data_IF_531223441131
#
_entry.id   IF_531223441131
#
_cell.length_a   1.000
_cell.length_b   1.000
_cell.length_c   1.000
_cell.angle_alpha   90.00
_cell.angle_beta   90.00
_cell.angle_gamma   90.00
#
_symmetry.space_group_name_H-M   'P 1'
#
loop_
_entity.id
_entity.type
_entity.pdbx_description
1 polymer ?
#
# COMPACT_ATOMS: atom_id res chain seq x y z
N UNK A 1 -4.11 15.25 13.78
CA UNK A 1 -4.95 14.68 13.19
C UNK A 1 -5.69 15.03 12.22
N UNK A 2 -5.38 14.26 10.66
CA UNK A 2 -6.19 15.10 10.00
C UNK A 2 -7.76 14.29 9.69
N UNK A 3 -8.49 15.14 9.54
CA UNK A 3 -9.92 14.84 9.22
C UNK A 3 -10.03 14.39 8.15
N UNK A 4 -10.11 12.72 7.78
CA UNK A 4 -10.41 11.83 6.73
C UNK A 4 -12.05 10.95 6.78
N UNK A 5 -12.50 11.30 8.20
CA UNK A 5 -13.81 10.58 8.46
C UNK A 5 -14.73 10.90 7.83
N UNK A 6 -15.60 10.10 6.79
CA UNK A 6 -16.45 10.54 5.85
C UNK A 6 -16.17 10.89 4.93
N UNK A 7 -14.86 11.04 4.07
CA UNK A 7 -14.59 11.14 2.91
C UNK A 7 -14.18 9.96 2.19
N UNK A 8 -14.80 10.51 1.02
CA UNK A 8 -15.15 9.48 -0.23
C UNK A 8 -14.37 9.96 -1.45
N UNK A 9 -13.35 10.21 -1.48
CA UNK A 9 -12.98 10.43 -3.24
C UNK A 9 -12.90 8.96 -4.09
N UNK A 10 -13.14 9.82 -5.33
CA UNK A 10 -13.37 8.80 -6.19
C UNK A 10 -11.94 8.42 -7.08
N UNK A 11 -11.37 7.88 -6.99
CA UNK A 11 -9.61 7.89 -7.64
C UNK A 11 -9.85 6.28 -8.52
N UNK A 12 -9.17 6.66 -9.79
CA UNK A 12 -8.82 5.96 -10.88
C UNK A 12 -7.61 4.53 -10.96
N UNK A 13 -7.31 3.69 -10.78
CA UNK A 13 -6.13 2.79 -10.57
C UNK A 13 -6.05 2.27 -11.67
N UNK A 14 -4.79 2.27 -13.06
CA UNK A 14 -3.80 1.58 -14.07
C UNK A 14 -3.32 1.18 -13.50
N UNK A 15 -2.84 -0.13 -14.20
CA UNK A 15 -1.38 -0.68 -14.11
C UNK A 15 -1.32 -2.23 -13.83
N UNK A 16 -0.68 -2.74 -13.35
CA UNK A 16 -0.28 -3.82 -13.65
C UNK A 16 -0.77 -5.61 -12.34
N UNK A 17 -1.99 -5.67 -12.72
CA UNK A 17 -3.23 -6.39 -11.75
C UNK A 17 -2.44 -7.96 -11.33
N UNK A 18 -2.08 -8.34 -11.10
CA UNK A 18 -1.43 -9.37 -10.03
C UNK A 18 -2.45 -10.18 -9.33
N UNK A 19 -2.62 -11.65 -9.17
CA UNK A 19 -3.32 -12.18 -8.20
C UNK A 19 -2.12 -13.43 -6.92
N UNK A 20 -2.01 -13.07 -6.13
CA UNK A 20 -0.93 -13.43 -5.15
C UNK A 20 -1.59 -15.02 -4.25
N UNK A 21 -1.15 -15.81 -5.19
CA UNK A 21 -2.05 -17.23 -4.90
C UNK A 21 -0.93 -17.90 -3.63
N UNK A 22 -1.60 -18.58 -2.76
CA UNK A 22 -0.77 -19.27 -1.43
C UNK A 22 -1.53 -21.07 -1.37
N UNK A 23 -0.84 -21.74 -1.41
CA UNK A 23 -0.91 -23.15 -1.41
C UNK A 23 -0.63 -23.44 -0.14
N UNK A 24 -1.04 -23.72 1.08
CA UNK A 24 -0.37 -24.19 2.35
C UNK A 24 -0.85 -25.65 3.02
N UNK A 25 0.24 -26.19 3.20
CA UNK A 25 0.03 -27.68 3.33
C UNK A 25 1.71 -28.43 4.02
N UNK A 26 1.40 -29.31 4.11
CA UNK A 26 2.65 -30.11 4.68
C UNK A 26 3.62 -31.04 3.71
N UNK A 27 5.05 -30.84 4.00
CA UNK A 27 6.01 -31.84 3.42
C UNK A 27 6.67 -33.08 4.03
N UNK A 28 5.89 -34.44 3.75
CA UNK A 28 6.07 -35.27 4.46
C UNK A 28 7.07 -36.73 4.20
N UNK A 29 7.34 -36.25 2.98
CA UNK A 29 8.02 -37.15 2.02
C UNK A 29 8.88 -36.35 0.78
N UNK A 30 9.58 -37.26 0.25
CA UNK A 30 10.50 -37.08 -0.68
C UNK A 30 9.82 -38.05 -1.90
N UNK A 31 9.76 -37.51 -3.11
CA UNK A 31 8.47 -38.15 -4.30
C UNK A 31 9.90 -39.41 -4.70
N UNK A 32 9.10 -40.58 -4.97
CA UNK A 32 10.03 -41.59 -5.49
C UNK A 32 10.14 -41.47 -7.13
N UNK A 33 9.82 -40.38 -8.22
CA UNK A 33 10.11 -39.71 -9.22
C UNK A 33 11.29 -39.10 -9.44
N UNK A 34 11.39 -38.33 -8.20
CA UNK A 34 12.82 -37.14 -8.55
C UNK A 34 13.11 -36.61 -7.15
N UNK A 35 14.28 -36.09 -6.60
CA UNK A 35 15.01 -35.89 -5.37
C UNK A 35 13.99 -34.50 -5.23
N UNK A 36 12.75 -34.31 -5.37
CA UNK A 36 11.64 -32.99 -4.82
C UNK A 36 10.91 -33.65 -3.57
N UNK A 37 10.69 -32.64 -3.30
CA UNK A 37 9.72 -32.42 -1.95
C UNK A 37 8.15 -32.96 -2.39
N UNK A 38 7.11 -33.10 -1.78
CA UNK A 38 5.62 -33.49 -2.12
C UNK A 38 5.06 -32.81 -1.27
N UNK A 39 4.60 -31.99 -1.34
CA UNK A 39 3.35 -31.07 -1.08
C UNK A 39 2.04 -31.70 -0.68
N UNK A 40 1.49 -32.05 0.25
CA UNK A 40 0.13 -32.02 0.50
C UNK A 40 -0.82 -30.83 1.30
N UNK A 41 -1.35 -30.37 0.02
CA UNK A 41 -1.75 -29.14 -0.26
C UNK A 41 -2.97 -29.01 0.82
N UNK A 42 -3.43 -28.42 1.96
CA UNK A 42 -4.68 -28.22 2.87
C UNK A 42 -5.86 -27.41 2.15
N UNK A 43 -5.25 -26.23 1.86
CA UNK A 43 -5.96 -25.07 1.47
C UNK A 43 -5.17 -24.21 0.86
N UNK A 44 -6.24 -23.49 0.59
CA UNK A 44 -5.62 -21.97 -0.71
C UNK A 44 -6.31 -21.13 -0.62
N UNK A 45 -5.67 -19.83 -0.74
CA UNK A 45 -6.02 -18.58 -0.67
C UNK A 45 -5.50 -17.74 -2.12
N UNK A 46 -6.50 -16.87 -2.21
CA UNK A 46 -6.04 -15.77 -3.32
C UNK A 46 -6.51 -14.28 -2.97
N UNK A 47 -5.43 -13.70 -3.20
CA UNK A 47 -5.87 -12.15 -2.73
C UNK A 47 -4.95 -11.24 -4.23
N UNK A 48 -5.57 -10.10 -4.01
CA UNK A 48 -4.93 -9.10 -5.25
C UNK A 48 -3.93 -8.59 -5.09
N UNK A 49 -3.03 -8.84 -5.73
CA UNK A 49 -1.74 -8.30 -5.89
C UNK A 49 -1.41 -7.04 -6.60
N UNK A 50 0.00 -6.42 -6.76
CA UNK A 50 0.13 -4.87 -7.45
C UNK A 50 -0.77 -4.08 -7.93
N UNK A 51 -1.31 -3.64 -8.79
CA UNK A 51 -2.65 -2.51 -8.85
C UNK A 51 -3.61 -2.89 -7.61
N UNK A 52 -3.71 -4.41 -7.72
CA UNK A 52 -4.83 -4.77 -6.86
C UNK A 52 -4.83 -4.40 -5.51
N UNK A 53 -3.62 -4.97 -5.08
CA UNK A 53 -3.52 -4.44 -3.67
C UNK A 53 -3.71 -2.91 -3.52
N UNK A 54 -3.07 -1.94 -4.17
CA UNK A 54 -3.32 -0.62 -4.19
C UNK A 54 -4.66 -0.51 -3.81
N UNK A 55 -5.56 -1.18 -4.63
CA UNK A 55 -7.12 -0.98 -5.01
C UNK A 55 -7.69 -1.14 -4.02
N UNK A 56 -7.00 -2.16 -2.93
CA UNK A 56 -7.75 -3.19 -2.11
C UNK A 56 -7.21 -1.59 -0.60
N UNK A 57 -6.21 -1.82 -0.66
CA UNK A 57 -5.98 -0.57 0.20
C UNK A 57 -6.97 0.93 0.09
N UNK A 58 -7.08 1.56 -1.15
CA UNK A 58 -7.61 2.50 -1.12
C UNK A 58 -9.26 2.35 -1.01
N UNK A 59 -9.60 1.05 -1.43
CA UNK A 59 -11.53 0.38 -0.69
C UNK A 59 -11.36 0.11 0.94
N UNK A 60 -10.56 0.02 1.48
CA UNK A 60 -10.09 -0.24 2.89
C UNK A 60 -10.21 1.34 3.74
N UNK A 61 -10.11 1.85 3.04
CA UNK A 61 -9.91 3.64 3.68
C UNK A 61 -10.99 4.23 3.38
N UNK A 62 -11.88 3.59 2.24
CA UNK A 62 -13.39 3.79 2.25
C UNK A 62 -13.29 4.90 0.80
N UNK A 63 -12.30 4.70 -0.06
CA UNK A 63 -12.06 5.48 -1.71
C UNK A 63 -13.63 4.61 -2.39
N UNK A 64 -14.10 5.65 -3.34
CA UNK A 64 -14.18 4.98 -4.39
C UNK A 64 -13.19 4.80 -5.71
N UNK A 65 -13.67 3.50 -6.18
CA UNK A 65 -12.35 3.14 -7.08
C UNK A 65 -12.58 2.17 -8.18
N UNK A 66 -12.32 2.79 -9.21
CA UNK A 66 -12.50 1.94 -10.51
C UNK A 66 -10.87 1.79 -10.99
N UNK A 67 -10.92 1.21 -12.04
CA UNK A 67 -9.81 0.31 -12.45
C UNK A 67 -9.56 -0.11 -13.82
N UNK A 68 -8.67 0.68 -14.36
CA UNK A 68 -8.05 0.43 -15.92
C UNK A 68 -7.36 -0.23 -16.21
N UNK A 69 -7.47 -1.17 -17.01
CA UNK A 69 -6.31 -2.25 -17.50
C UNK A 69 -6.73 -3.54 -18.42
N UNK A 70 -5.24 -3.71 -18.59
CA UNK A 70 -5.61 -5.05 -19.78
C UNK A 70 -5.09 -6.42 -18.77
N UNK A 71 -5.82 -7.21 -19.19
CA UNK A 71 -5.93 -8.65 -18.50
C UNK A 71 -6.01 -9.80 -19.83
N UNK A 72 -5.84 -11.02 -19.86
CA UNK A 72 -5.51 -12.05 -20.14
C UNK A 72 -6.89 -12.80 -20.62
N UNK A 73 -7.38 -13.44 -21.49
CA UNK A 73 -8.60 -14.28 -21.79
C UNK A 73 -8.79 -15.60 -21.11
N UNK A 74 -8.01 -15.97 -19.96
CA UNK A 74 -8.20 -17.00 -19.60
C UNK A 74 -8.48 -16.95 -18.28
N UNK A 75 -9.05 -18.13 -17.19
CA UNK A 75 -9.62 -18.81 -15.94
C UNK A 75 -9.16 -17.72 -15.08
N UNK A 76 -7.49 -17.38 -14.89
CA UNK A 76 -7.49 -16.10 -13.75
C UNK A 76 -7.83 -14.92 -13.97
N UNK A 77 -7.98 -14.71 -15.51
CA UNK A 77 -8.68 -13.29 -15.02
C UNK A 77 -9.82 -13.36 -14.94
N UNK A 78 -10.94 -14.43 -14.89
CA UNK A 78 -12.16 -14.49 -14.34
C UNK A 78 -12.68 -14.48 -12.66
N UNK A 79 -11.33 -15.33 -12.03
CA UNK A 79 -11.11 -15.10 -11.28
C UNK A 79 -10.32 -13.63 -10.34
N UNK A 80 -9.74 -12.57 -11.10
CA UNK A 80 -9.66 -11.91 -10.62
C UNK A 80 -10.48 -11.10 -10.84
N UNK A 81 -11.46 -10.87 -11.33
CA UNK A 81 -12.52 -10.13 -11.57
C UNK A 81 -13.72 -10.75 -10.59
N UNK A 82 -13.78 -11.62 -9.70
CA UNK A 82 -14.14 -12.58 -8.70
C UNK A 82 -13.54 -11.55 -7.43
N UNK A 83 -12.19 -11.41 -7.54
CA UNK A 83 -11.55 -10.86 -6.62
C UNK A 83 -11.77 -9.01 -6.38
N UNK A 84 -12.39 -8.79 -7.14
CA UNK A 84 -13.01 -7.28 -7.46
C UNK A 84 -13.90 -6.99 -7.21
N UNK A 85 -14.71 -7.81 -7.51
CA UNK A 85 -16.09 -7.91 -6.99
C UNK A 85 -16.24 -8.07 -5.81
N UNK A 86 -16.01 -9.18 -5.02
CA UNK A 86 -15.74 -9.15 -3.92
C UNK A 86 -15.35 -7.93 -2.64
N UNK A 87 -14.56 -6.83 -3.36
CA UNK A 87 -14.38 -5.77 -2.45
C UNK A 87 -15.38 -4.46 -3.73
N UNK A 88 -15.98 -5.09 -4.07
CA UNK A 88 -17.52 -3.91 -4.70
C UNK A 88 -16.66 -3.09 -5.59
N UNK A 89 -15.44 -3.40 -6.34
CA UNK A 89 -14.71 -2.77 -7.33
C UNK A 89 -15.03 -3.40 -8.84
N UNK A 90 -15.45 -2.55 -9.76
CA UNK A 90 -16.56 -2.37 -10.92
C UNK A 90 -14.98 -2.99 -11.97
N UNK A 91 -15.11 -4.22 -12.81
CA UNK A 91 -14.22 -4.80 -13.77
C UNK A 91 -14.74 -4.20 -15.29
N UNK A 92 -15.61 -3.24 -15.33
CA UNK A 92 -15.91 -2.53 -16.72
C UNK A 92 -15.10 -2.18 -17.29
N UNK A 93 -14.24 -1.55 -17.01
CA UNK A 93 -13.07 -0.85 -17.91
C UNK A 93 -11.60 -1.43 -18.01
N UNK A 94 -12.01 -3.38 -17.58
CA UNK A 94 -11.28 -4.17 -17.91
C UNK A 94 -11.21 -4.34 -19.03
N UNK A 95 -9.70 -4.70 -20.03
CA UNK A 95 -9.85 -4.86 -21.42
C UNK A 95 -9.34 -6.41 -21.34
N UNK A 96 -9.81 -7.43 -22.17
CA UNK A 96 -9.21 -8.16 -22.53
C UNK A 96 -8.36 -8.47 -23.68
N UNK A 97 -7.34 -8.62 -23.55
CA UNK A 97 -6.15 -8.85 -24.68
C UNK A 97 -6.07 -10.46 -24.56
N UNK A 98 -6.44 -11.49 -25.94
CA UNK A 98 -6.60 -12.52 -26.11
C UNK A 98 -5.33 -13.42 -26.10
N UNK A 99 -4.32 -12.88 -26.21
CA UNK A 99 -2.79 -13.37 -26.24
C UNK A 99 -2.41 -13.31 -24.93
N UNK A 100 -2.64 -12.76 -23.85
CA UNK A 100 -1.54 -12.30 -22.72
C UNK A 100 -2.35 -13.44 -21.57
N UNK A 101 -1.43 -13.87 -20.91
CA UNK A 101 -1.63 -14.36 -19.53
C UNK A 101 -1.79 -13.16 -18.56
N UNK A 102 -2.81 -13.46 -17.52
CA UNK A 102 -3.24 -12.81 -16.54
C UNK A 102 -2.06 -12.67 -15.43
N UNK A 103 -1.51 -12.08 -14.64
CA UNK A 103 -0.10 -12.32 -13.67
C UNK A 103 -1.10 -13.10 -12.35
N UNK A 104 -0.43 -14.49 -12.28
CA UNK A 104 -0.47 -15.39 -10.88
C UNK A 104 0.60 -15.61 -10.24
N UNK A 105 0.80 -15.11 -9.42
CA UNK A 105 2.08 -15.91 -8.47
C UNK A 105 1.63 -16.68 -7.31
N UNK A 106 1.80 -18.15 -7.49
CA UNK A 106 1.58 -19.05 -6.58
C UNK A 106 2.69 -18.83 -5.63
N UNK A 107 2.43 -19.24 -4.21
CA UNK A 107 3.78 -19.66 -3.40
C UNK A 107 3.11 -20.47 -2.26
N UNK A 108 3.61 -21.90 -2.54
CA UNK A 108 3.78 -23.42 -1.49
C UNK A 108 4.03 -22.83 -0.37
N UNK A 109 3.71 -22.89 0.53
CA UNK A 109 3.94 -23.10 1.72
C UNK A 109 3.80 -24.22 2.46
N UNK A 110 4.91 -25.27 3.38
CA UNK A 110 4.71 -26.20 4.06
C UNK A 110 5.69 -26.13 5.17
N UNK A 111 4.81 -26.28 6.32
CA UNK A 111 5.49 -26.36 7.79
C UNK A 111 5.99 -25.10 8.15
N UNK A 112 4.87 -23.92 7.78
CA UNK A 112 5.72 -22.61 7.82
C UNK A 112 6.99 -21.91 6.94
N UNK A 113 7.57 -22.65 6.08
CA UNK A 113 8.55 -22.08 5.22
C UNK A 113 7.76 -21.98 3.72
N UNK A 114 8.14 -21.29 2.60
CA UNK A 114 8.22 -21.13 1.42
C UNK A 114 8.71 -22.28 1.25
N UNK A 115 8.36 -23.17 0.18
CA UNK A 115 8.98 -24.02 -0.57
C UNK A 115 9.34 -24.04 -1.82
N UNK A 116 8.55 -23.02 -2.58
CA UNK A 116 8.78 -22.79 -4.00
C UNK A 116 7.99 -21.75 -4.40
N UNK A 117 7.83 -21.01 -5.66
CA UNK A 117 6.76 -19.94 -5.96
C UNK A 117 7.21 -19.99 -7.97
N UNK A 118 5.87 -20.29 -8.21
CA UNK A 118 5.65 -20.01 -9.65
C UNK A 118 5.40 -19.34 -10.09
N UNK A 119 5.45 -18.79 -11.18
CA UNK A 119 4.62 -17.25 -11.48
C UNK A 119 4.21 -17.70 -13.35
N UNK A 120 2.87 -17.42 -13.43
CA UNK A 120 2.19 -17.33 -14.50
C UNK A 120 1.58 -16.03 -15.19
N UNK A 121 2.81 -15.59 -15.94
CA UNK A 121 1.99 -14.07 -16.26
C UNK A 121 2.98 -13.82 -17.82
N UNK A 122 2.82 -12.75 -18.21
CA UNK A 122 2.76 -12.02 -19.61
C UNK A 122 4.22 -11.06 -19.16
N UNK A 123 5.02 -10.85 -19.28
CA UNK A 123 5.58 -9.40 -19.26
C UNK A 123 5.99 -8.54 -20.31
N UNK A 124 5.38 -9.15 -21.57
CA UNK A 124 5.21 -8.34 -22.90
C UNK A 124 4.61 -6.68 -22.88
N UNK A 125 4.88 -6.16 -23.53
CA UNK A 125 3.61 -4.75 -23.53
C UNK A 125 2.51 -5.26 -23.91
N UNK A 126 1.85 -4.77 -24.05
CA UNK A 126 0.08 -4.67 -24.21
C UNK A 126 0.14 -4.17 -25.89
N UNK A 127 -0.06 -4.65 -26.77
CA UNK A 127 -0.70 -4.45 -28.18
C UNK A 127 -1.17 -2.89 -28.23
N UNK A 128 -0.83 -2.92 -29.45
CA UNK A 128 -1.34 -0.97 -29.77
C UNK A 128 -3.32 -1.00 -29.61
N UNK A 129 -3.48 -1.97 -29.86
CA UNK A 129 -5.46 -1.80 -30.14
C UNK A 129 -5.91 -1.92 -28.10
N UNK A 130 -4.83 -2.58 -27.57
CA UNK A 130 -5.22 -2.38 -26.05
C UNK A 130 -5.26 -1.33 -25.26
N UNK A 131 -4.06 -0.57 -25.70
CA UNK A 131 -3.44 0.97 -25.44
C UNK A 131 -4.62 1.77 -26.10
N UNK A 132 -4.41 1.81 -27.04
CA UNK A 132 -5.99 2.54 -27.58
C UNK A 132 -7.17 2.55 -26.68
N UNK A 133 -8.02 1.50 -26.74
CA UNK A 133 -9.07 1.32 -25.77
C UNK A 133 -8.96 1.52 -24.62
N UNK A 134 -7.46 1.33 -23.72
CA UNK A 134 -7.35 2.46 -22.66
C UNK A 134 -7.25 3.79 -22.48
N UNK A 135 -6.50 4.47 -23.25
CA UNK A 135 -6.98 5.99 -24.10
C UNK A 135 -7.96 6.40 -24.31
N UNK A 136 -8.80 5.53 -25.26
CA UNK A 136 -10.29 6.42 -25.53
C UNK A 136 -10.69 6.31 -24.07
N UNK A 137 -11.12 5.54 -23.51
CA UNK A 137 -11.93 4.93 -21.96
C UNK A 137 -11.21 5.80 -21.14
N UNK A 138 -9.94 6.11 -20.33
CA UNK A 138 -9.55 6.52 -19.97
C UNK A 138 -10.08 8.48 -20.18
N UNK A 139 -9.76 9.03 -21.23
CA UNK A 139 -9.98 10.26 -21.45
C UNK A 139 -11.75 10.55 -21.40
N UNK A 140 -12.47 9.70 -21.77
CA UNK A 140 -14.01 9.66 -21.85
C UNK A 140 -14.27 9.86 -19.92
N UNK A 141 -13.40 9.26 -18.99
CA UNK A 141 -14.14 9.34 -17.57
C UNK A 141 -13.00 9.88 -16.72
N UNK A 142 -12.08 10.35 -17.42
CA UNK A 142 -10.76 11.10 -16.18
C UNK A 142 -11.80 12.39 -15.33
N UNK A 143 -12.73 13.40 -16.22
CA UNK A 143 -13.27 14.53 -15.22
C UNK A 143 -14.03 13.79 -13.99
N UNK A 144 -14.43 12.63 -13.71
CA UNK A 144 -15.18 12.09 -12.64
C UNK A 144 -14.53 11.72 -12.06
N UNK A 145 -13.00 11.64 -11.91
CA UNK A 145 -12.28 11.43 -10.76
C UNK A 145 -11.49 12.35 -9.97
N UNK A 146 -11.05 12.17 -8.71
CA UNK A 146 -10.23 13.18 -8.25
C UNK A 146 -9.13 12.56 -8.52
N UNK A 147 -8.15 11.87 -8.44
CA UNK A 147 -6.99 11.39 -8.35
C UNK A 147 -7.04 10.27 -9.64
N UNK A 148 -5.97 10.07 -10.04
CA UNK A 148 -5.28 8.43 -10.68
C UNK A 148 -3.84 8.22 -10.52
N UNK A 149 -4.09 7.21 -9.93
CA UNK A 149 -2.91 6.14 -9.29
C UNK A 149 -2.32 5.39 -10.34
N UNK A 150 -1.04 5.01 -10.76
CA UNK A 150 -0.48 4.00 -11.51
C UNK A 150 0.35 3.19 -10.56
N UNK A 151 0.29 2.03 -10.95
CA UNK A 151 1.18 0.74 -10.30
C UNK A 151 1.81 0.14 -11.27
N UNK A 152 3.07 0.20 -11.55
CA UNK A 152 4.01 -0.27 -12.70
C UNK A 152 4.78 -1.55 -11.83
N UNK A 153 4.49 -2.61 -12.30
CA UNK A 153 5.03 -4.23 -11.85
C UNK A 153 5.66 -4.94 -12.91
N UNK A 154 6.02 -4.08 -13.95
CA UNK A 154 6.78 -3.92 -15.12
C UNK A 154 6.08 -5.16 -15.92
N UNK A 155 4.89 -6.00 -15.90
CA UNK A 155 4.24 -6.62 -16.12
C UNK A 155 3.77 -5.91 -18.13
N UNK A 156 4.11 -4.86 -18.82
CA UNK A 156 3.78 -4.25 -20.07
C UNK A 156 2.66 -3.40 -19.85
N UNK A 157 1.85 -3.33 -18.80
CA UNK A 157 0.70 -2.57 -19.11
C UNK A 157 1.12 -1.50 -19.09
N UNK A 158 1.41 -1.01 -18.51
CA UNK A 158 2.15 0.80 -18.28
C UNK A 158 3.64 0.92 -19.18
N UNK A 159 3.24 0.73 -20.36
CA UNK A 159 4.24 1.57 -21.59
C UNK A 159 4.66 2.35 -21.62
N UNK A 160 6.02 2.82 -22.46
CA UNK A 160 6.08 4.29 -21.99
C UNK A 160 5.20 5.27 -23.08
N UNK A 161 4.71 5.02 -24.17
CA UNK A 161 3.54 5.52 -24.77
C UNK A 161 2.61 5.65 -23.96
N UNK A 162 1.58 4.57 -23.82
CA UNK A 162 1.01 4.64 -22.97
C UNK A 162 0.58 5.41 -21.63
N UNK A 163 1.63 5.30 -20.80
CA UNK A 163 1.70 6.19 -19.55
C UNK A 163 2.05 7.34 -19.70
N UNK A 164 3.05 8.02 -20.35
CA UNK A 164 3.18 9.34 -20.97
C UNK A 164 1.77 10.20 -21.56
N UNK A 165 0.84 9.11 -22.22
CA UNK A 165 -0.57 9.80 -22.54
C UNK A 165 -1.46 10.23 -21.80
N UNK A 166 -1.06 8.67 -20.37
CA UNK A 166 -2.18 8.75 -19.46
C UNK A 166 -1.47 10.13 -18.30
N UNK A 167 -0.94 10.22 -18.01
CA UNK A 167 -0.13 11.73 -17.86
C UNK A 167 -0.16 12.49 -18.33
N UNK A 168 -0.58 12.91 -19.16
CA UNK A 168 -0.69 14.08 -20.42
C UNK A 168 -2.25 14.40 -20.59
N UNK A 169 -3.32 13.31 -20.24
CA UNK A 169 -4.32 13.39 -20.68
C UNK A 169 -5.06 13.81 -19.02
N UNK A 170 -4.29 13.45 -18.01
CA UNK A 170 -4.86 13.64 -16.23
C UNK A 170 -4.76 15.04 -16.09
N UNK A 171 -3.22 15.82 -16.66
CA UNK A 171 -2.73 17.08 -16.31
C UNK A 171 -3.11 17.71 -16.70
N UNK A 172 -3.96 17.66 -18.17
CA UNK A 172 -4.97 18.77 -18.93
C UNK A 172 -6.23 18.61 -18.61
N UNK A 173 -6.39 17.83 -17.61
CA UNK A 173 -8.17 17.35 -16.61
C UNK A 173 -7.77 18.05 -15.17
N UNK A 174 -6.14 19.21 -15.15
CA UNK A 174 -6.42 19.33 -13.65
C UNK A 174 -6.29 17.86 -12.46
N UNK A 175 -5.72 16.96 -13.13
CA UNK A 175 -5.48 15.97 -12.07
C UNK A 175 -4.41 14.98 -12.02
N UNK A 176 -4.26 15.33 -10.13
CA UNK A 176 -2.94 14.72 -9.88
C UNK A 176 -2.82 13.31 -10.18
N UNK A 177 -1.71 12.82 -10.57
CA UNK A 177 -1.12 11.33 -11.22
C UNK A 177 0.01 11.13 -10.08
N UNK A 178 -0.42 9.88 -9.06
CA UNK A 178 0.82 9.35 -8.46
C UNK A 178 1.05 8.48 -9.08
N UNK A 179 2.60 7.94 -8.97
CA UNK A 179 3.04 6.56 -9.75
C UNK A 179 4.02 6.07 -9.21
N UNK A 180 3.40 4.82 -8.79
CA UNK A 180 4.47 3.77 -7.75
C UNK A 180 5.38 3.33 -9.52
N UNK A 181 6.72 3.37 -9.33
CA UNK A 181 7.70 3.41 -10.49
C UNK A 181 8.12 2.15 -10.52
N UNK A 182 8.65 1.65 -11.74
CA UNK A 182 9.66 0.29 -12.28
C UNK A 182 10.22 0.52 -13.06
N UNK A 183 11.42 -0.29 -13.17
CA UNK A 183 12.97 -0.32 -13.79
C UNK A 183 13.82 1.09 -13.76
N UNK A 184 14.48 1.12 -14.52
CA UNK A 184 15.51 2.09 -14.70
C UNK A 184 15.43 3.34 -15.41
N UNK A 185 14.62 3.23 -16.23
CA UNK A 185 13.94 4.62 -16.91
C UNK A 185 13.00 5.13 -16.46
N UNK A 186 13.22 5.71 -15.89
CA UNK A 186 11.54 6.75 -15.02
C UNK A 186 10.84 8.14 -16.43
N UNK A 187 11.61 7.88 -17.09
CA UNK A 187 11.00 8.97 -18.48
C UNK A 187 9.74 8.85 -18.85
N UNK A 188 9.43 7.52 -19.14
CA UNK A 188 7.90 7.58 -18.88
C UNK A 188 6.92 8.04 -18.09
N UNK A 189 7.12 8.15 -17.02
CA UNK A 189 6.53 8.91 -15.61
C UNK A 189 6.23 10.62 -15.71
N UNK A 190 7.14 11.37 -16.93
CA UNK A 190 7.50 12.28 -16.90
C UNK A 190 6.29 13.75 -16.80
N UNK A 191 6.21 14.27 -15.99
CA UNK A 191 4.88 15.20 -15.63
C UNK A 191 3.80 14.57 -14.75
N UNK A 192 4.46 13.54 -14.10
CA UNK A 192 3.39 12.61 -12.72
C UNK A 192 3.37 13.78 -11.61
N UNK A 193 2.79 14.24 -10.92
CA UNK A 193 2.53 14.57 -10.15
C UNK A 193 4.25 14.29 -8.54
N UNK A 194 4.09 13.25 -8.45
CA UNK A 194 4.89 12.67 -7.58
C UNK A 194 4.74 11.01 -8.02
N UNK A 195 6.44 10.79 -7.54
CA UNK A 195 6.65 9.25 -7.72
C UNK A 195 7.03 8.57 -6.58
N UNK A 196 6.49 6.97 -6.07
CA UNK A 196 7.09 6.60 -4.40
C UNK A 196 8.10 5.58 -4.80
N UNK A 197 9.11 5.54 -5.64
CA UNK A 197 10.74 4.73 -5.22
C UNK A 197 10.98 4.47 -3.96
N UNK A 198 11.75 3.26 -4.00
CA UNK A 198 12.03 3.13 -2.53
C UNK A 198 13.90 3.52 -2.84
N UNK A 199 14.33 3.50 -1.68
CA UNK A 199 16.35 4.08 -1.49
C UNK A 199 16.73 3.36 -2.79
N UNK A 200 16.68 2.05 -2.82
CA UNK A 200 17.29 1.05 -4.20
C UNK A 200 16.82 1.83 -5.12
N UNK A 201 15.46 1.86 -5.43
CA UNK A 201 15.09 1.89 -7.04
C UNK A 201 15.56 3.74 -7.15
N UNK A 202 15.09 4.53 -6.35
CA UNK A 202 15.60 5.64 -6.71
C UNK A 202 17.44 5.91 -7.13
N UNK A 203 18.31 5.14 -6.28
CA UNK A 203 19.53 5.08 -6.43
C UNK A 203 20.24 4.17 -7.55
N UNK A 204 19.41 3.47 -7.90
CA UNK A 204 19.44 2.75 -9.40
C UNK A 204 18.95 3.80 -10.44
N UNK A 205 18.00 4.32 -10.52
CA UNK A 205 17.72 5.09 -11.12
C UNK A 205 17.68 6.21 -11.98
N UNK A 206 18.49 7.00 -10.84
CA UNK A 206 19.05 8.48 -10.68
C UNK A 206 20.75 7.81 -10.63
N UNK A 207 21.16 6.82 -10.73
CA UNK A 207 22.46 6.44 -10.67
C UNK A 207 23.45 6.93 -9.57
N UNK A 208 22.76 7.55 -8.07
CA UNK A 208 23.50 7.78 -7.25
C UNK A 208 23.40 6.95 -6.32
N UNK A 209 24.31 6.48 -5.18
CA UNK A 209 24.29 5.65 -4.09
C UNK A 209 23.76 6.49 -3.29
N UNK A 210 22.86 6.32 -2.56
CA UNK A 210 21.96 6.79 -1.44
C UNK A 210 22.56 6.15 -0.15
N UNK A 211 23.40 7.27 0.86
CA UNK A 211 24.02 6.86 1.80
C UNK A 211 24.12 7.99 2.92
N UNK A 212 23.78 9.04 2.68
CA UNK A 212 23.87 10.14 3.59
C UNK A 212 22.90 11.78 3.23
N UNK A 213 22.56 12.31 3.74
CA UNK A 213 21.83 13.38 3.64
C UNK A 213 21.96 14.61 2.16
N UNK A 214 23.50 14.42 2.01
CA UNK A 214 23.86 15.05 0.86
C UNK A 214 23.45 14.31 -0.73
N UNK A 215 23.61 12.46 -0.52
CA UNK A 215 23.75 11.84 -1.56
C UNK A 215 22.08 11.98 -2.11
N UNK A 216 21.24 11.48 -1.19
CA UNK A 216 19.77 11.69 -1.20
C UNK A 216 18.85 12.98 -1.31
N UNK A 217 19.83 14.05 -1.06
CA UNK A 217 19.43 15.52 -1.46
C UNK A 217 19.89 15.57 -3.41
N UNK A 218 20.92 15.16 -3.58
CA UNK A 218 21.14 15.03 -4.74
C UNK A 218 19.86 14.05 -5.70
N UNK A 219 20.08 12.40 -5.28
CA UNK A 219 19.14 11.41 -5.56
C UNK A 219 17.75 12.35 -6.28
N UNK A 220 17.01 12.98 -5.10
CA UNK A 220 15.79 13.21 -4.50
C UNK A 220 15.46 14.52 -5.64
N UNK A 221 16.32 15.38 -5.59
CA UNK A 221 16.75 16.83 -6.38
C UNK A 221 16.58 16.13 -7.80
N UNK A 222 17.43 15.28 -8.45
CA UNK A 222 17.65 14.55 -9.59
C UNK A 222 16.31 14.12 -10.26
N UNK A 223 15.74 13.26 -9.34
CA UNK A 223 14.17 12.55 -9.59
C UNK A 223 13.55 13.60 -9.96
N UNK A 224 12.94 14.88 -8.93
CA UNK A 224 12.13 15.89 -9.48
C UNK A 224 12.54 16.36 -10.57
N UNK A 225 13.84 16.61 -11.34
CA UNK A 225 14.01 17.70 -12.16
C UNK A 225 13.81 16.67 -13.70
N UNK A 226 14.16 15.23 -13.73
CA UNK A 226 14.52 14.80 -14.34
C UNK A 226 13.08 14.32 -15.26
N UNK A 227 12.55 13.95 -14.18
CA UNK A 227 10.90 13.42 -14.06
C UNK A 227 9.87 14.34 -14.34
N UNK A 228 10.33 15.69 -14.23
CA UNK A 228 9.42 16.68 -14.17
C UNK A 228 7.75 16.68 -13.26
N UNK A 229 8.33 16.91 -11.70
CA UNK A 229 7.43 16.29 -10.67
C UNK A 229 7.18 17.29 -10.19
N UNK A 230 6.00 17.37 -9.46
CA UNK A 230 6.07 18.71 -8.55
C UNK A 230 6.45 18.90 -7.52
N UNK A 231 6.43 17.30 -6.74
CA UNK A 231 6.70 16.94 -5.84
C UNK A 231 7.75 15.68 -5.83
N UNK A 232 9.36 15.22 -5.41
CA UNK A 232 9.61 14.45 -5.40
C UNK A 232 9.81 13.38 -3.99
N UNK A 233 9.76 12.41 -4.32
CA UNK A 233 9.92 11.91 -2.98
C UNK A 233 9.92 10.25 -2.76
N UNK A 234 11.20 9.75 -1.79
CA UNK A 234 11.79 8.50 -1.92
C UNK A 234 11.27 7.82 -0.39
N UNK A 235 10.94 6.58 -0.60
CA UNK A 235 10.95 5.48 0.60
C UNK A 235 12.10 5.64 1.46
N UNK A 236 12.40 5.58 2.16
CA UNK A 236 13.63 5.34 3.29
C UNK A 236 13.59 4.10 4.44
N UNK A 237 12.48 3.23 4.16
CA UNK A 237 12.29 1.75 4.64
C UNK A 237 12.26 2.46 6.20
N UNK A 238 13.17 2.02 7.18
CA UNK A 238 13.24 2.37 8.55
C UNK A 238 12.74 3.86 9.06
N UNK A 239 14.15 4.66 7.74
CA UNK A 239 13.75 5.78 8.11
C UNK A 239 13.03 6.81 7.74
N UNK A 240 11.54 6.25 7.24
CA UNK A 240 10.48 6.86 7.02
C UNK A 240 10.62 7.41 5.48
N UNK A 241 10.10 8.35 5.18
CA UNK A 241 10.00 9.38 3.91
C UNK A 241 10.52 10.67 3.73
N UNK A 242 11.06 11.05 2.85
CA UNK A 242 11.98 12.22 2.40
C UNK A 242 10.96 12.52 0.85
N UNK A 243 10.44 14.00 1.12
CA UNK A 243 9.98 14.70 0.18
C UNK A 243 10.89 15.55 -0.11
N UNK A 244 10.63 16.00 -1.58
CA UNK A 244 11.33 17.44 -1.90
C UNK A 244 10.12 17.77 -2.48
N UNK A 245 9.77 19.21 -2.87
CA UNK A 245 9.30 20.49 -3.67
C UNK A 245 9.95 21.78 -3.98
N UNK A 246 10.45 22.11 -2.86
CA UNK A 246 11.41 23.14 -2.80
C UNK A 246 12.62 23.13 -1.63
N UNK A 247 12.14 22.40 -0.97
CA UNK A 247 13.19 21.99 0.08
C UNK A 247 12.80 20.64 0.32
N UNK A 248 14.09 19.92 1.00
CA UNK A 248 14.02 18.54 1.51
C UNK A 248 13.65 18.56 3.10
N UNK A 249 12.76 17.53 3.07
CA UNK A 249 11.99 17.06 4.35
C UNK A 249 11.86 15.51 4.34
N UNK A 250 12.15 15.03 5.93
CA UNK A 250 12.05 13.28 5.95
C UNK A 250 11.24 13.52 6.95
N UNK A 251 10.08 12.82 6.59
CA UNK A 251 9.09 12.14 8.17
C UNK A 251 9.67 10.83 8.37
N UNK A 252 10.10 11.10 9.75
CA UNK A 252 10.54 9.60 10.30
C UNK A 252 9.34 8.44 10.32
N UNK A 253 10.00 7.30 10.06
CA UNK A 253 9.17 6.18 10.50
C UNK A 253 7.95 6.06 11.87
N UNK A 254 6.71 5.67 11.99
CA UNK A 254 6.21 5.98 13.14
C UNK A 254 6.29 4.17 13.39
N UNK A 255 6.35 3.22 12.62
CA UNK A 255 6.47 1.90 12.94
C UNK A 255 6.95 1.82 14.64
N UNK A 256 6.49 0.78 14.71
CA UNK A 256 7.26 -0.08 16.34
C UNK A 256 7.61 -1.62 16.25
N UNK A 257 6.90 -2.04 15.58
CA UNK A 257 7.26 -3.77 15.35
C UNK A 257 6.71 -4.04 14.09
N UNK A 258 7.64 -4.85 13.32
CA UNK A 258 7.68 -5.26 11.74
C UNK A 258 7.78 -6.49 11.59
N UNK A 259 6.92 -7.25 10.82
CA UNK A 259 6.66 -8.63 10.99
C UNK A 259 6.24 -8.78 9.52
N UNK A 260 5.87 -8.33 8.43
CA UNK A 260 6.34 -8.23 6.88
C UNK A 260 6.13 -7.12 6.25
N UNK A 261 7.14 -6.59 5.42
CA UNK A 261 6.81 -5.18 4.78
C UNK A 261 6.04 -5.73 3.21
N UNK A 262 5.68 -6.57 3.00
CA UNK A 262 4.59 -7.22 1.98
C UNK A 262 3.62 -5.99 1.78
N UNK A 263 3.71 -5.39 0.53
CA UNK A 263 2.34 -4.65 0.24
C UNK A 263 2.40 -3.19 0.72
N UNK A 264 3.80 -2.66 1.45
CA UNK A 264 3.80 -1.49 2.47
C UNK A 264 4.01 -0.39 0.98
N UNK A 265 4.85 -0.68 -0.12
CA UNK A 265 5.36 0.17 -0.85
C UNK A 265 3.56 1.02 -1.59
N UNK A 266 2.42 -0.69 -2.00
CA UNK A 266 1.52 -0.32 -2.21
C UNK A 266 0.22 0.53 -1.49
N UNK A 267 0.86 0.34 0.24
CA UNK A 267 -0.10 1.26 0.92
C UNK A 267 0.34 2.50 1.44
N UNK A 268 1.86 3.09 1.11
CA UNK A 268 2.00 4.01 0.74
C UNK A 268 1.24 5.15 -0.30
N UNK A 269 1.53 4.47 -1.46
CA UNK A 269 0.89 4.72 -3.01
C UNK A 269 -0.67 5.32 -2.46
N UNK A 270 -1.30 4.10 -1.79
CA UNK A 270 -2.77 4.06 -1.86
C UNK A 270 -3.36 5.18 -1.10
N UNK A 271 -2.32 5.18 0.27
CA UNK A 271 -2.78 6.49 1.57
C UNK A 271 -1.96 7.73 1.06
N UNK A 272 -1.65 8.03 0.12
CA UNK A 272 -1.20 9.51 -0.38
C UNK A 272 -1.82 9.45 -1.27
N UNK A 273 -2.30 8.71 -2.23
CA UNK A 273 -3.17 8.97 -3.14
C UNK A 273 -5.25 9.65 -2.72
N UNK A 274 -5.24 8.65 -1.60
CA UNK A 274 -6.29 8.84 -0.74
C UNK A 274 -6.46 10.05 -0.10
N UNK A 275 -5.15 10.47 0.80
CA UNK A 275 -5.19 11.74 1.13
C UNK A 275 -4.65 13.30 0.45
N UNK A 276 -4.20 13.21 -0.75
CA UNK A 276 -4.34 14.11 -1.66
C UNK A 276 -5.15 14.60 -2.20
N UNK A 277 -6.29 13.51 -2.55
CA UNK A 277 -7.55 13.55 -3.31
C UNK A 277 -8.86 14.14 -2.14
N UNK A 278 -8.42 13.97 -0.77
CA UNK A 278 -9.27 14.70 0.36
C UNK A 278 -8.65 16.04 0.21
N UNK A 279 -7.93 16.46 -0.25
CA UNK A 279 -7.59 17.80 -0.49
C UNK A 279 -6.38 18.23 0.76
N UNK A 280 -5.71 17.51 1.12
CA UNK A 280 -4.68 17.13 2.47
C UNK A 280 -3.68 17.78 1.66
N UNK A 281 -3.04 18.44 2.42
CA UNK A 281 -1.60 18.99 2.13
C UNK A 281 -0.40 17.81 1.93
N UNK A 282 1.08 18.02 1.43
CA UNK A 282 1.96 16.92 0.86
C UNK A 282 2.74 16.18 2.50
N UNK A 283 3.09 17.55 3.34
CA UNK A 283 3.26 17.01 4.41
C UNK A 283 2.22 16.21 5.38
N UNK A 284 1.39 16.55 5.24
CA UNK A 284 0.32 15.57 5.96
C UNK A 284 0.00 14.22 5.18
N UNK A 285 -0.21 14.62 4.40
CA UNK A 285 -0.55 13.46 3.40
C UNK A 285 0.87 12.01 3.75
N UNK A 286 1.86 12.76 3.71
CA UNK A 286 3.04 12.26 3.99
C UNK A 286 3.12 11.13 5.77
N UNK A 287 2.90 11.80 6.23
CA UNK A 287 2.74 11.69 7.54
C UNK A 287 1.21 10.91 7.49
N UNK A 288 0.27 10.81 7.64
CA UNK A 288 -1.08 9.99 7.63
C UNK A 288 -0.69 8.50 6.30
N UNK A 289 0.31 8.23 5.10
CA UNK A 289 0.45 7.34 4.59
C UNK A 289 1.86 6.69 5.62
N UNK A 290 2.42 7.15 6.32
CA UNK A 290 3.60 6.43 7.36
C UNK A 290 2.86 6.04 8.67
N UNK A 291 1.70 6.04 8.60
CA UNK A 291 0.84 5.65 9.71
C UNK A 291 0.08 4.37 9.11
N UNK A 292 -0.69 4.72 8.09
CA UNK A 292 -1.22 3.74 7.27
C UNK A 292 -0.39 2.44 7.07
N UNK A 293 1.21 2.60 6.14
CA UNK A 293 2.59 1.63 6.45
C UNK A 293 2.50 1.16 7.78
N UNK A 294 2.62 1.77 8.93
CA UNK A 294 3.18 1.35 10.28
C UNK A 294 2.02 0.62 10.72
N UNK A 295 0.74 0.58 10.54
CA UNK A 295 -0.01 -0.58 10.56
C UNK A 295 -0.20 -1.68 9.97
N UNK A 296 0.24 -1.38 8.64
CA UNK A 296 -0.10 -2.85 7.53
C UNK A 296 1.47 -3.47 7.94
N UNK A 297 2.87 -2.87 7.89
CA UNK A 297 4.00 -3.75 8.61
C UNK A 297 3.90 -4.84 9.54
N UNK A 298 2.75 -4.26 10.39
CA UNK A 298 2.53 -4.46 12.22
C UNK A 298 1.37 -5.99 11.91
N UNK A 299 1.33 -6.22 10.15
CA UNK A 299 0.44 -7.42 9.89
C UNK A 299 1.03 -7.91 9.27
N UNK A 300 -0.17 -9.72 8.53
CA UNK A 300 1.19 -10.86 7.98
C UNK A 300 0.37 -10.74 6.51
N UNK A 301 1.24 -10.73 5.56
CA UNK A 301 0.63 -11.04 4.32
C UNK A 301 0.84 -9.78 3.71
N UNK A 302 0.21 -9.52 2.51
CA UNK A 302 -0.63 -8.13 2.13
C UNK A 302 -1.57 -7.49 2.49
N UNK A 303 -1.63 -7.33 3.48
CA UNK A 303 -2.98 -6.25 4.49
C UNK A 303 -2.79 -5.26 3.89
N UNK A 304 -4.19 -4.42 4.92
CA UNK A 304 -4.57 -3.06 4.28
C UNK A 304 -5.11 -2.29 5.86
N UNK A 305 -4.73 -1.28 5.79
CA UNK A 305 -5.33 -0.38 6.73
C UNK A 305 -6.61 0.35 6.64
N UNK A 306 -7.43 0.47 7.61
CA UNK A 306 -8.88 1.01 7.69
C UNK A 306 -8.27 2.07 8.53
N UNK A 307 -9.28 3.30 8.10
CA UNK A 307 -9.28 4.65 8.77
C UNK A 307 -8.91 4.18 10.50
N UNK A 308 -9.97 3.72 10.97
CA UNK A 308 -10.37 3.28 12.20
C UNK A 308 -8.74 2.67 12.67
N UNK A 309 -8.42 1.75 12.36
CA UNK A 309 -7.27 1.65 12.54
C UNK A 309 -5.49 2.41 13.05
N UNK A 310 -5.97 3.29 12.29
CA UNK A 310 -4.81 4.01 11.84
C UNK A 310 -4.98 5.44 12.49
N UNK A 311 -6.14 5.60 13.31
CA UNK A 311 -6.34 6.58 13.96
C UNK A 311 -5.97 6.17 15.18
N UNK A 312 -6.45 4.76 15.69
CA UNK A 312 -6.39 4.07 16.63
C UNK A 312 -4.75 3.94 17.26
N UNK A 313 -3.91 3.50 16.25
CA UNK A 313 -2.62 3.48 16.07
C UNK A 313 -1.88 4.80 16.39
N UNK A 314 -2.46 5.77 15.61
CA UNK A 314 -1.84 7.28 16.10
C UNK A 314 -1.71 7.69 17.27
N UNK A 315 -3.53 7.36 17.89
CA UNK A 315 -3.41 7.27 19.86
C UNK A 315 -2.86 6.66 20.55
N UNK A 316 -2.00 5.47 19.37
CA UNK A 316 -0.94 4.49 20.47
C UNK A 316 0.10 5.10 20.99
N UNK A 317 0.61 5.87 19.20
CA UNK A 317 1.75 6.52 19.34
C UNK A 317 2.14 7.52 20.43
N UNK A 318 0.73 8.69 20.69
CA UNK A 318 0.79 9.63 21.55
C UNK A 318 1.09 8.69 22.75
N UNK A 319 0.18 8.00 23.30
CA UNK A 319 -0.04 7.05 24.71
C UNK A 319 1.41 6.49 25.44
N UNK A 320 2.52 6.77 24.63
CA UNK A 320 3.45 5.62 24.49
C UNK A 320 4.89 6.33 25.51
N UNK A 321 4.57 7.59 25.86
CA UNK A 321 5.60 8.67 27.02
C UNK A 321 5.22 8.52 28.61
N UNK A 322 5.69 7.76 29.24
CA UNK A 322 5.53 6.91 30.63
C UNK A 322 4.60 8.39 31.31
N UNK A 323 4.98 9.46 31.45
CA UNK A 323 4.06 10.67 31.82
C UNK A 323 2.97 10.86 31.23
N UNK A 324 2.41 10.36 30.66
CA UNK A 324 1.07 10.99 29.67
C UNK A 324 0.14 9.37 30.12
N UNK A 325 0.63 8.47 31.07
CA UNK A 325 0.39 8.06 32.09
C UNK A 325 -0.21 7.58 33.02
N UNK A 326 0.32 9.37 33.85
CA UNK A 326 0.38 9.25 34.78
C UNK A 326 -0.75 10.36 34.83
N UNK A 327 -1.59 10.41 35.32
CA UNK A 327 -2.77 11.36 35.46
C UNK A 327 -2.89 11.81 36.51
N UNK A 328 -3.40 13.28 36.68
CA UNK A 328 -3.49 14.13 37.94
C UNK A 328 -5.25 13.64 38.01
N UNK A 329 -5.93 14.37 39.49
CA UNK A 329 -6.82 13.80 39.39
C UNK A 329 -7.89 14.55 38.91
N UNK A 330 -7.83 15.57 38.36
CA UNK A 330 -8.53 16.30 37.83
C UNK A 330 -8.61 15.16 36.28
N UNK A 331 -8.00 15.38 35.66
CA UNK A 331 -7.70 14.38 34.50
C UNK A 331 -8.15 13.42 34.55
N UNK A 332 -7.83 12.53 35.68
CA UNK A 332 -9.09 10.91 35.64
C UNK A 332 -10.70 11.45 36.21
N UNK A 333 -10.43 12.59 36.65
CA UNK A 333 -12.00 12.60 36.75
C UNK A 333 -13.21 12.88 35.41
N UNK A 334 -12.41 13.49 34.71
CA UNK A 334 -12.85 14.07 33.52
C UNK A 334 -12.80 12.68 32.06
N UNK A 335 -11.52 11.83 32.68
CA UNK A 335 -11.61 10.37 31.42
C UNK A 335 -12.65 9.51 32.08
N UNK A 336 -12.75 9.38 33.68
CA UNK A 336 -13.64 9.03 33.86
C UNK A 336 -15.26 8.95 34.09
N UNK A 337 -15.80 10.17 34.00
CA UNK A 337 -17.40 10.82 33.48
C UNK A 337 -17.42 10.58 31.85
N UNK A 338 -16.44 10.62 31.35
CA UNK A 338 -16.26 10.94 29.67
C UNK A 338 -16.49 9.13 29.69
N UNK A 339 -15.89 8.27 29.99
CA UNK A 339 -15.46 6.51 29.85
C UNK A 339 -17.49 5.94 30.31
N UNK A 340 -17.81 6.69 31.46
CA UNK A 340 -18.81 6.31 32.11
C UNK A 340 -20.29 6.80 31.27
N UNK A 341 -20.12 7.81 30.45
CA UNK A 341 -21.21 8.90 29.54
C UNK A 341 -21.36 7.81 28.30
N UNK A 342 -20.05 7.00 28.02
CA UNK A 342 -19.92 5.91 26.69
C UNK A 342 -20.63 4.06 27.26
N UNK A 343 -21.00 4.16 28.75
CA UNK A 343 -21.41 3.20 29.33
C UNK A 343 -20.24 1.87 29.62
N UNK A 344 -18.86 2.78 29.41
CA UNK A 344 -17.99 1.32 29.82
C UNK A 344 -17.51 1.66 31.17
N UNK A 345 -17.33 0.36 31.39
CA UNK A 345 -17.32 -0.40 32.93
C UNK A 345 -15.93 -0.31 33.44
N UNK A 346 -15.54 0.76 34.05
CA UNK A 346 -14.26 1.33 34.61
C UNK A 346 -13.82 0.37 36.17
N UNK A 347 -12.53 -0.01 35.97
CA UNK A 347 -12.16 -1.08 37.46
C UNK A 347 -11.05 -0.46 37.99
N UNK A 348 -11.19 -0.20 39.29
CA UNK A 348 -9.97 0.74 39.60
C UNK A 348 -8.71 -0.38 40.60
N UNK A 349 -8.03 -0.63 40.49
CA UNK A 349 -7.17 -1.61 41.36
C UNK A 349 -5.85 -0.82 41.94
N UNK A 350 -5.44 -1.00 42.67
CA UNK A 350 -4.06 -0.73 43.35
C UNK A 350 -3.17 -1.83 43.38
N UNK A 351 -2.12 -1.93 43.78
CA UNK A 351 -0.86 -2.59 44.15
C UNK A 351 0.79 -1.99 43.95
N UNK A 352 1.47 -2.81 44.38
CA UNK A 352 3.02 -2.49 44.56
C UNK A 352 3.71 -2.72 43.50
N UNK A 353 3.78 -2.13 42.26
CA UNK A 353 4.28 -2.68 40.78
C UNK A 353 6.19 -2.42 40.88
N UNK A 354 6.61 -2.52 41.96
CA UNK A 354 8.08 -2.22 42.23
C UNK A 354 9.05 -3.30 41.18
N UNK A 355 8.47 -4.55 40.97
CA UNK A 355 9.02 -5.28 40.48
C UNK A 355 7.82 -6.34 39.59
N UNK A 356 7.87 -6.11 38.09
CA UNK A 356 6.52 -6.65 37.45
C UNK A 356 7.42 -8.30 37.34
N UNK A 357 5.91 -9.18 38.05
CA UNK A 357 6.16 -10.46 37.38
C UNK A 357 4.81 -11.03 37.55
N UNK A 358 4.83 -12.27 36.67
CA UNK A 358 3.36 -12.95 36.12
C UNK A 358 2.05 -13.14 36.85
N UNK A 359 2.47 -12.66 38.13
CA UNK A 359 1.13 -12.28 39.39
C UNK A 359 0.50 -11.37 38.54
N UNK A 360 1.40 -10.04 38.75
CA UNK A 360 0.97 -8.92 38.61
C UNK A 360 -0.05 -8.77 37.00
N UNK A 361 0.90 -9.45 35.97
CA UNK A 361 0.00 -9.73 34.50
C UNK A 361 -1.30 -10.52 34.73
N UNK A 362 -1.43 -11.35 35.44
CA UNK A 362 -2.59 -11.93 35.51
C UNK A 362 -3.74 -11.32 36.43
N UNK A 363 -3.58 -10.42 37.33
CA UNK A 363 -4.50 -9.58 38.47
C UNK A 363 -4.65 -8.54 37.42
N UNK A 364 -3.80 -7.95 36.22
CA UNK A 364 -4.16 -7.11 35.62
C UNK A 364 -5.23 -7.51 34.44
N UNK A 365 -5.11 -8.93 34.02
CA UNK A 365 -5.85 -9.46 33.02
C UNK A 365 -7.27 -9.97 33.25
N UNK A 366 -7.37 -10.75 34.78
CA UNK A 366 -8.43 -10.59 35.32
C UNK A 366 -9.04 -9.67 35.36
N UNK A 367 -8.86 -8.87 35.82
CA UNK A 367 -9.72 -6.86 35.92
C UNK A 367 -9.92 -6.41 34.77
N UNK A 368 -9.38 -6.82 33.43
CA UNK A 368 -9.83 -6.58 32.14
C UNK A 368 -11.06 -7.10 31.68
N UNK A 369 -11.02 -8.52 32.42
CA UNK A 369 -12.23 -9.72 31.95
C UNK A 369 -13.67 -9.23 32.64
#
# INVERSE_FOLDING_TARGET
MIDLQGKSPKLLVSGDLVIDHYLWGSCERISPEAPVQVVNVKSESAVLGGAGNVINNLNALGAQVDVISVIGGCEISDELKTLLSNINVNSQYLITQKDRITSKKSRIIASQQQVVRYDRESTDEINSESQKQILDTFNSIITDYDGVLLSDYGKGVLTKELTTSLIAIANKNNKKVLVDPKGLDYSKYKGAYLLTPNKKEASEAMQVNIKDDASLTQAITQLKTECDLDVSLITLSEQGVAIYDDRLRTHPTVAREVYDVTGAGDTVLASLGFALACGVDIDDAVEFSNLAAGVVVGKIGSATATLNEIIEYESSLNKSTSDEHIKTLGEITTLSEELKSRGKKIIFTNGCFDILHAGHVRYLETAKS
#
